data_IF_307318420562
#
_entry.id   IF_307318420562
#
_cell.length_a   1.000
_cell.length_b   1.000
_cell.length_c   1.000
_cell.angle_alpha   90.00
_cell.angle_beta   90.00
_cell.angle_gamma   90.00
#
_symmetry.space_group_name_H-M   'P 1'
#
loop_
_entity.id
_entity.type
_entity.pdbx_description
1 polymer ?
#
# COMPACT_ATOMS: atom_id res chain seq x y z
N UNK A 1 8.33 -3.32 9.18
CA UNK A 1 8.15 -2.19 8.41
C UNK A 1 7.81 -0.82 9.27
N UNK A 2 9.01 0.18 8.77
CA UNK A 2 8.18 1.86 9.63
C UNK A 2 8.28 2.39 8.44
N UNK A 3 7.41 4.00 8.95
CA UNK A 3 6.93 4.70 7.94
C UNK A 3 7.40 6.62 8.57
N UNK A 4 8.48 6.69 8.86
CA UNK A 4 8.29 8.20 9.01
C UNK A 4 8.22 9.20 8.13
N UNK A 5 8.38 10.70 8.59
CA UNK A 5 8.16 11.66 7.17
C UNK A 5 8.54 13.12 8.00
N UNK A 6 8.31 13.98 6.91
CA UNK A 6 8.19 15.62 7.88
C UNK A 6 7.62 15.91 8.45
N UNK A 7 6.27 15.44 8.14
CA UNK A 7 4.60 15.13 9.08
C UNK A 7 4.59 14.56 10.20
N UNK A 8 5.37 13.27 10.18
CA UNK A 8 5.15 11.78 11.07
C UNK A 8 6.21 11.82 11.75
N UNK A 9 6.58 12.24 12.97
CA UNK A 9 7.56 12.37 13.58
C UNK A 9 8.84 13.14 13.30
N UNK A 10 9.30 13.27 12.05
CA UNK A 10 10.33 13.91 11.51
C UNK A 10 12.02 13.50 11.72
N UNK A 11 12.93 14.30 11.03
CA UNK A 11 14.45 13.65 11.24
C UNK A 11 14.57 13.26 12.47
N UNK A 12 14.45 13.84 13.70
CA UNK A 12 14.88 13.53 15.07
C UNK A 12 13.71 12.61 15.37
N UNK A 13 13.20 12.25 15.09
CA UNK A 13 12.15 11.04 15.77
C UNK A 13 12.69 9.57 15.27
N UNK A 14 12.79 10.26 13.85
CA UNK A 14 13.94 9.03 13.03
C UNK A 14 15.02 8.26 13.66
N UNK A 15 15.91 9.53 13.90
CA UNK A 15 17.15 8.94 14.23
C UNK A 15 17.01 8.53 15.27
N UNK A 16 16.22 8.90 16.11
CA UNK A 16 15.76 8.30 17.65
C UNK A 16 15.38 6.81 17.45
N UNK A 17 14.39 6.41 17.34
CA UNK A 17 13.95 4.75 16.71
C UNK A 17 14.77 4.29 16.05
N UNK A 18 16.22 4.72 15.22
CA UNK A 18 16.77 4.12 14.86
C UNK A 18 18.19 3.44 15.44
N UNK A 19 18.31 4.24 16.83
CA UNK A 19 19.18 4.27 17.83
C UNK A 19 19.16 3.52 18.68
N UNK A 20 17.58 2.99 18.77
CA UNK A 20 16.99 2.68 19.95
C UNK A 20 17.81 0.95 19.85
N UNK A 21 18.45 0.56 20.86
CA UNK A 21 18.88 -0.92 20.50
C UNK A 21 17.42 -2.13 20.91
N UNK A 22 16.77 -2.96 20.33
CA UNK A 22 16.25 -3.69 19.97
C UNK A 22 16.41 -5.17 19.82
N UNK A 23 15.68 -6.26 19.93
CA UNK A 23 16.00 -7.37 19.15
C UNK A 23 15.11 -7.79 18.09
N UNK A 24 14.99 -6.45 17.33
CA UNK A 24 14.26 -6.75 16.02
C UNK A 24 14.96 -5.81 15.05
N UNK A 25 14.60 -6.23 13.65
CA UNK A 25 15.32 -5.23 12.42
C UNK A 25 14.02 -4.25 12.05
N UNK A 26 14.32 -3.14 11.62
CA UNK A 26 13.93 -2.34 11.15
C UNK A 26 14.31 -2.14 10.12
N UNK A 27 13.16 -1.84 9.19
CA UNK A 27 13.16 -1.19 7.81
C UNK A 27 11.99 -0.40 7.80
N UNK A 28 12.89 0.70 7.49
CA UNK A 28 12.25 2.27 7.64
C UNK A 28 11.88 2.85 5.97
N UNK A 29 10.95 3.65 5.70
CA UNK A 29 10.26 4.16 4.74
C UNK A 29 10.47 5.39 4.84
N UNK A 30 10.61 6.37 3.96
CA UNK A 30 10.99 8.11 4.18
C UNK A 30 9.81 8.68 3.44
N UNK A 31 8.41 9.33 4.27
CA UNK A 31 7.28 9.65 3.37
C UNK A 31 7.74 10.89 3.03
N UNK A 32 8.63 11.39 2.11
CA UNK A 32 8.75 12.93 1.30
C UNK A 32 8.39 12.89 -0.13
N UNK A 33 7.54 13.61 -0.83
CA UNK A 33 7.48 13.76 -2.04
C UNK A 33 8.85 14.09 -3.16
N UNK A 34 9.34 13.94 -3.64
CA UNK A 34 10.59 14.14 -4.54
C UNK A 34 9.65 14.48 -6.63
N UNK A 35 10.81 15.54 -6.70
CA UNK A 35 10.31 15.57 -7.97
C UNK A 35 11.92 15.61 -9.66
N UNK A 36 12.46 15.02 -8.62
CA UNK A 36 13.76 14.78 -9.47
C UNK A 36 14.85 12.93 -8.60
N UNK A 37 15.19 13.08 -9.16
CA UNK A 37 16.48 11.84 -8.68
C UNK A 37 17.41 12.50 -8.29
N UNK A 38 18.14 13.63 -7.96
CA UNK A 38 18.86 13.89 -7.34
C UNK A 38 18.17 14.33 -5.85
N UNK A 39 17.09 14.79 -5.83
CA UNK A 39 17.10 15.10 -4.23
C UNK A 39 16.51 13.34 -3.40
N UNK A 40 16.02 12.48 -4.93
CA UNK A 40 15.31 11.04 -4.23
C UNK A 40 16.89 10.66 -3.66
N UNK A 41 18.25 10.71 -4.47
CA UNK A 41 19.47 10.03 -3.73
C UNK A 41 20.03 10.63 -2.45
N UNK A 42 19.60 11.98 -2.56
CA UNK A 42 20.00 12.96 -1.26
C UNK A 42 19.46 12.61 -0.21
N UNK A 43 17.77 12.32 -0.10
CA UNK A 43 16.67 11.88 1.25
C UNK A 43 17.61 10.57 1.02
N UNK A 44 17.64 9.61 0.62
CA UNK A 44 18.09 7.87 1.10
C UNK A 44 19.38 8.32 1.78
N UNK A 45 20.19 8.74 1.05
CA UNK A 45 21.48 9.37 1.75
C UNK A 45 21.53 9.78 3.00
N UNK A 46 20.68 11.00 3.35
CA UNK A 46 20.58 11.09 5.23
C UNK A 46 19.85 10.28 6.01
N UNK A 47 18.72 10.05 5.84
CA UNK A 47 17.46 9.10 5.97
C UNK A 47 17.85 7.51 6.31
N UNK A 48 19.01 7.20 5.15
CA UNK A 48 19.41 5.32 5.19
C UNK A 48 17.65 4.78 5.07
N UNK A 49 16.94 5.32 4.71
CA UNK A 49 15.63 4.85 4.28
C UNK A 49 15.79 3.88 3.09
N UNK A 50 14.63 2.38 3.04
CA UNK A 50 14.81 1.27 2.43
C UNK A 50 14.14 2.15 0.81
N UNK A 51 13.62 2.95 0.84
CA UNK A 51 12.97 3.96 -0.61
C UNK A 51 11.81 4.94 0.12
N UNK A 52 11.51 5.92 -0.52
CA UNK A 52 10.74 7.15 -0.03
C UNK A 52 8.90 6.68 -0.63
N UNK A 53 8.28 6.29 0.54
CA UNK A 53 7.18 5.29 0.63
C UNK A 53 6.77 5.46 1.80
N UNK A 54 5.56 5.05 2.03
CA UNK A 54 4.62 4.52 3.59
C UNK A 54 3.58 5.90 3.18
N UNK A 55 3.25 6.65 4.22
CA UNK A 55 2.78 7.86 4.74
C UNK A 55 2.76 9.03 3.35
N UNK A 56 3.06 8.52 2.22
CA UNK A 56 2.14 9.16 1.05
C UNK A 56 0.93 9.54 0.40
N UNK A 57 0.17 10.30 1.35
CA UNK A 57 -1.21 10.07 0.88
C UNK A 57 -1.93 10.32 -0.58
N UNK A 58 -1.95 9.54 -1.12
CA UNK A 58 -2.81 9.62 -2.63
C UNK A 58 -4.17 9.87 -2.17
N UNK A 59 -4.89 9.49 -1.34
CA UNK A 59 -6.01 9.67 -0.71
C UNK A 59 -6.33 9.29 1.25
N UNK A 60 -7.27 9.62 1.36
CA UNK A 60 -7.57 8.91 3.49
C UNK A 60 -7.96 7.62 3.34
N UNK A 61 -8.83 7.23 4.45
CA UNK A 61 -9.13 6.23 4.57
C UNK A 61 -11.09 5.99 4.57
N UNK A 62 -11.53 4.72 4.13
CA UNK A 62 -13.40 4.70 4.93
C UNK A 62 -13.57 5.26 5.80
N UNK A 63 -13.25 4.33 6.82
CA UNK A 63 -13.65 4.97 8.31
C UNK A 63 -14.14 6.60 8.54
N UNK A 64 -13.35 7.47 7.93
CA UNK A 64 -13.12 8.94 8.38
C UNK A 64 -14.48 9.32 6.83
N UNK A 65 -14.19 8.47 5.74
CA UNK A 65 -15.02 8.96 4.71
C UNK A 65 -14.11 9.94 4.12
N UNK A 66 -12.94 9.78 3.56
CA UNK A 66 -11.57 10.54 2.70
C UNK A 66 -11.01 9.67 2.02
N UNK A 67 -11.27 8.01 1.62
CA UNK A 67 -10.94 7.93 1.14
C UNK A 67 -11.30 7.95 -0.93
N UNK A 68 -10.33 8.25 -1.47
CA UNK A 68 -11.08 8.55 -3.12
C UNK A 68 -11.88 8.32 -3.62
N UNK A 69 -13.09 7.89 -3.72
CA UNK A 69 -14.16 7.41 -4.35
C UNK A 69 -15.12 7.93 -5.66
N UNK A 70 -14.68 6.93 -7.00
CA UNK A 70 -15.72 7.46 -8.14
C UNK A 70 -16.84 7.96 -7.64
N UNK A 71 -17.61 6.64 -7.01
CA UNK A 71 -18.94 6.68 -6.73
C UNK A 71 -18.85 7.70 -5.43
N UNK A 72 -20.18 8.28 -5.07
CA UNK A 72 -20.50 8.67 -3.29
C UNK A 72 -20.35 7.58 -2.85
N UNK A 73 -19.95 7.92 -1.13
CA UNK A 73 -20.36 7.71 0.18
C UNK A 73 -21.87 6.96 0.20
N UNK A 74 -22.04 5.63 0.29
CA UNK A 74 -23.56 5.37 0.24
C UNK A 74 -23.99 5.93 1.81
N UNK A 75 -23.42 6.62 2.00
CA UNK A 75 -23.74 6.60 3.77
C UNK A 75 -24.37 7.65 3.92
N UNK A 76 -23.52 9.31 2.91
CA UNK A 76 -23.50 10.11 2.52
C UNK A 76 -24.63 11.05 1.50
N UNK A 77 -25.41 12.23 1.65
CA UNK A 77 -26.00 12.47 0.53
C UNK A 77 -25.16 12.92 -0.55
N UNK A 78 -25.55 12.99 -1.79
CA UNK A 78 -24.79 13.05 -2.96
C UNK A 78 -24.70 14.68 -3.32
N UNK A 79 -25.56 14.82 -2.16
CA UNK A 79 -25.43 16.95 -2.04
C UNK A 79 -24.23 17.22 -1.31
N UNK A 80 -23.30 16.38 -0.65
CA UNK A 80 -22.48 16.62 0.00
C UNK A 80 -20.99 17.17 -0.72
N UNK A 81 -20.63 17.94 -0.43
CA UNK A 81 -19.08 18.84 -1.44
C UNK A 81 -17.80 17.15 -1.33
N UNK A 82 -17.74 16.73 -0.14
CA UNK A 82 -16.72 15.58 0.22
C UNK A 82 -17.79 14.22 -0.29
N UNK A 83 -18.40 14.48 -1.04
CA UNK A 83 -19.58 12.88 -0.66
C UNK A 83 -18.54 11.73 -1.78
N UNK A 84 -17.48 12.12 -2.64
CA UNK A 84 -16.34 11.01 -3.15
C UNK A 84 -15.11 10.91 -1.97
N UNK A 85 -14.94 11.46 -0.99
CA UNK A 85 -13.73 11.49 -0.24
C UNK A 85 -12.81 12.52 -0.88
N UNK A 86 -11.39 12.23 -0.66
CA UNK A 86 -10.59 13.83 -0.81
C UNK A 86 -9.41 12.84 -1.61
N UNK A 87 -8.75 13.64 -2.60
CA UNK A 87 -7.60 13.48 -3.31
C UNK A 87 -6.57 14.63 -2.89
N UNK A 88 -5.53 14.14 -1.99
CA UNK A 88 -4.26 14.77 -1.28
C UNK A 88 -3.26 15.10 -2.36
N UNK A 89 -3.27 14.06 -3.10
CA UNK A 89 -2.11 14.74 -4.31
C UNK A 89 -2.72 14.28 -5.53
N UNK A 90 -2.18 15.48 -6.30
CA UNK A 90 -2.50 15.81 -7.95
C UNK A 90 -1.52 14.61 -8.55
N UNK A 91 -2.36 14.49 -9.44
CA UNK A 91 -1.71 13.34 -10.55
C UNK A 91 -0.39 13.47 -11.03
N UNK A 92 -0.13 14.79 -11.69
CA UNK A 92 1.60 14.93 -11.74
C UNK A 92 2.44 15.14 -10.24
N UNK A 93 2.14 15.50 -9.53
CA UNK A 93 3.16 14.87 -8.21
C UNK A 93 3.24 13.33 -8.16
N UNK A 94 2.31 12.39 -8.32
CA UNK A 94 2.48 11.46 -8.10
C UNK A 94 2.76 10.43 -9.16
N UNK A 95 2.74 11.16 -10.85
CA UNK A 95 4.03 10.49 -11.14
C UNK A 95 5.50 11.13 -11.48
N UNK A 96 5.51 12.11 -10.95
CA UNK A 96 6.99 13.32 -11.08
C UNK A 96 7.67 12.46 -9.62
N UNK A 97 6.99 11.87 -9.07
CA UNK A 97 7.52 11.22 -7.75
C UNK A 97 8.45 10.03 -8.12
N UNK A 98 7.20 8.77 -8.78
CA UNK A 98 7.21 7.29 -9.46
C UNK A 98 8.43 7.41 -10.00
N UNK A 99 8.61 8.70 -10.96
CA UNK A 99 9.63 8.96 -12.01
C UNK A 99 11.03 9.16 -11.45
N UNK A 100 10.61 9.97 -10.68
CA UNK A 100 12.35 10.83 -10.03
C UNK A 100 12.85 9.62 -9.09
N UNK A 101 11.79 8.94 -8.42
CA UNK A 101 12.17 7.80 -7.35
C UNK A 101 12.98 6.17 -8.69
N UNK A 102 12.35 6.00 -9.78
CA UNK A 102 12.58 4.61 -11.01
C UNK A 102 14.02 5.61 -11.20
N UNK A 103 14.37 6.79 -11.51
CA UNK A 103 15.42 7.13 -12.18
C UNK A 103 16.51 7.15 -11.14
N UNK A 104 16.17 7.49 -9.96
CA UNK A 104 17.46 7.76 -8.75
C UNK A 104 17.14 5.79 -8.61
N UNK A 105 17.04 5.16 -9.10
CA UNK A 105 16.51 3.58 -8.35
C UNK A 105 16.57 3.38 -6.90
N UNK A 106 15.63 4.15 -6.40
CA UNK A 106 15.02 3.75 -5.11
C UNK A 106 13.57 3.23 -5.11
N UNK A 107 13.21 2.70 -4.12
CA UNK A 107 12.01 1.88 -4.03
C UNK A 107 10.85 3.17 -3.63
N UNK A 108 10.16 3.57 -4.54
CA UNK A 108 8.61 4.91 -4.32
C UNK A 108 7.56 3.44 -3.58
N UNK A 109 6.90 4.69 -3.13
CA UNK A 109 5.06 4.06 -2.82
C UNK A 109 4.44 5.02 -2.29
N UNK A 110 3.07 4.35 -2.05
CA UNK A 110 1.92 5.39 -1.42
C UNK A 110 1.03 5.10 -0.62
N UNK A 111 0.50 5.54 0.25
CA UNK A 111 -0.67 5.00 0.86
C UNK A 111 -2.33 5.32 0.09
N UNK A 112 -2.73 4.66 -0.69
CA UNK A 112 -3.78 4.27 -1.48
C UNK A 112 -5.00 3.60 -1.12
N UNK A 113 -6.31 3.79 -1.33
CA UNK A 113 -7.55 3.03 -0.35
C UNK A 113 -8.47 3.17 -1.70
N UNK A 114 -9.10 4.33 -1.96
CA UNK A 114 -10.30 3.86 -2.80
C UNK A 114 -10.20 3.65 -4.23
N UNK A 115 -10.91 3.49 -4.89
CA UNK A 115 -10.81 3.16 -6.72
C UNK A 115 -10.60 4.16 -7.40
N UNK A 116 -10.54 5.60 -7.01
CA UNK A 116 -10.53 6.89 -7.73
C UNK A 116 -8.60 6.43 -7.67
N UNK A 117 -8.62 6.91 -6.23
CA UNK A 117 -6.74 6.89 -5.93
C UNK A 117 -6.11 6.27 -6.50
N UNK A 118 -6.66 4.34 -6.24
CA UNK A 118 -5.72 3.11 -7.03
C UNK A 118 -6.09 3.61 -8.85
N UNK A 119 -6.97 4.28 -9.22
CA UNK A 119 -6.60 4.55 -10.87
C UNK A 119 -5.60 5.73 -10.81
N UNK A 120 -5.47 6.74 -10.18
CA UNK A 120 -4.40 7.68 -10.34
C UNK A 120 -3.48 7.11 -10.35
N UNK A 121 -3.16 5.85 -9.17
CA UNK A 121 -1.72 5.35 -9.01
C UNK A 121 -1.18 4.81 -10.23
N UNK A 122 -2.22 4.01 -11.02
CA UNK A 122 -2.10 2.98 -11.95
C UNK A 122 -1.90 3.67 -13.11
N UNK A 123 -2.74 4.79 -13.21
CA UNK A 123 -1.95 5.82 -14.50
C UNK A 123 -0.75 6.48 -14.30
N UNK A 124 -0.49 6.58 -12.96
CA UNK A 124 1.34 7.20 -13.29
C UNK A 124 2.23 6.21 -13.50
N UNK A 125 1.63 4.70 -12.39
CA UNK A 125 2.60 3.98 -12.98
C UNK A 125 2.61 3.35 -14.35
N UNK A 126 1.60 3.67 -15.08
CA UNK A 126 1.33 3.35 -16.70
C UNK A 126 2.42 4.19 -17.41
N UNK A 127 2.47 5.75 -17.28
CA UNK A 127 3.54 6.60 -17.89
C UNK A 127 4.21 5.77 -17.21
N UNK A 128 4.92 6.14 -16.01
CA UNK A 128 6.50 5.17 -15.88
C UNK A 128 6.94 4.32 -16.28
N UNK A 129 6.03 3.47 -16.67
CA UNK A 129 6.54 1.72 -17.36
C UNK A 129 6.66 1.98 -18.99
N UNK A 130 6.01 3.18 -19.67
CA UNK A 130 6.25 3.86 -20.68
C UNK A 130 7.80 4.38 -20.90
N UNK A 131 8.15 5.09 -19.86
CA UNK A 131 9.32 5.91 -20.12
C UNK A 131 10.35 5.38 -19.71
N UNK A 132 10.29 4.14 -18.55
CA UNK A 132 11.78 3.72 -17.80
C UNK A 132 11.49 2.04 -18.35
N UNK A 133 10.74 1.19 -19.16
CA UNK A 133 10.57 -0.09 -19.11
C UNK A 133 9.96 -0.88 -18.37
N UNK A 134 9.09 -1.34 -18.27
CA UNK A 134 8.15 -2.79 -17.56
C UNK A 134 9.61 -3.56 -16.53
N UNK A 135 11.34 -3.83 -17.00
CA UNK A 135 11.58 -4.44 -16.31
C UNK A 135 12.38 -3.49 -15.58
N UNK A 136 12.51 -2.35 -15.81
CA UNK A 136 12.95 -1.25 -14.84
C UNK A 136 12.32 -1.09 -13.42
N UNK A 137 11.01 -0.73 -14.07
CA UNK A 137 10.09 -0.79 -12.83
C UNK A 137 9.92 -1.97 -11.65
N UNK A 138 9.94 -2.81 -12.40
CA UNK A 138 9.40 -4.33 -11.89
C UNK A 138 10.87 -4.41 -10.78
N UNK A 139 12.06 -4.06 -11.06
CA UNK A 139 12.98 -4.47 -10.21
C UNK A 139 13.09 -3.92 -9.38
N UNK A 140 12.68 -2.43 -8.91
CA UNK A 140 12.31 -1.46 -7.74
C UNK A 140 11.58 -2.38 -6.71
N UNK A 141 10.43 -2.73 -7.18
CA UNK A 141 9.29 -3.20 -6.01
C UNK A 141 9.00 -1.79 -5.34
N UNK A 142 8.12 -1.25 -6.12
CA UNK A 142 7.40 0.15 -6.04
C UNK A 142 6.04 -0.43 -4.88
N UNK A 143 5.90 0.13 -3.77
CA UNK A 143 4.50 -0.90 -3.10
C UNK A 143 3.68 0.35 -3.16
N UNK A 144 2.32 -0.08 -2.61
CA UNK A 144 0.68 0.34 -2.67
C UNK A 144 0.71 -0.12 -1.25
N UNK A 145 0.53 0.54 -0.29
CA UNK A 145 0.23 0.75 1.34
C UNK A 145 -1.63 0.30 1.14
N UNK A 146 -1.99 -0.42 1.38
CA UNK A 146 -3.65 -0.97 1.95
C UNK A 146 -4.17 -1.51 0.05
N UNK A 147 -4.14 -0.91 -0.91
CA UNK A 147 -4.74 -1.39 -1.84
C UNK A 147 -6.22 -1.96 -2.11
N UNK A 148 -6.91 -1.73 -1.10
CA UNK A 148 -8.27 -2.12 -1.19
C UNK A 148 -9.22 -2.30 -1.57
N UNK A 149 -9.45 -1.25 -3.05
CA UNK A 149 -9.94 -1.31 -4.05
C UNK A 149 -9.56 -1.46 -5.43
N UNK A 150 -9.48 -2.44 -5.81
CA UNK A 150 -8.52 -2.91 -6.85
C UNK A 150 -9.51 -3.39 -7.81
N UNK A 151 -9.49 -3.12 -9.81
CA UNK A 151 -10.18 -3.74 -10.44
C UNK A 151 -9.33 -5.24 -11.10
N UNK A 152 -9.78 -6.17 -11.74
CA UNK A 152 -9.32 -7.33 -12.29
C UNK A 152 -7.94 -6.55 -13.53
N UNK A 153 -8.17 -5.44 -14.08
CA UNK A 153 -7.82 -4.82 -14.86
C UNK A 153 -6.53 -4.17 -14.52
N UNK A 154 -6.51 -3.77 -13.15
CA UNK A 154 -4.86 -2.56 -12.71
C UNK A 154 -4.99 -3.62 -11.66
N UNK A 155 -4.65 -5.10 -11.32
CA UNK A 155 -4.61 -5.96 -10.63
C UNK A 155 -3.29 -6.58 -11.59
N UNK A 156 -3.84 -7.16 -12.89
CA UNK A 156 -2.75 -7.51 -13.91
C UNK A 156 -1.77 -6.48 -14.75
N UNK A 157 -2.08 -5.57 -14.25
CA UNK A 157 -1.20 -4.25 -14.79
C UNK A 157 -0.15 -4.38 -13.43
N UNK A 158 -0.62 -4.05 -12.28
CA UNK A 158 0.54 -4.35 -10.98
C UNK A 158 1.06 -5.44 -10.97
N UNK A 159 0.15 -6.72 -11.46
CA UNK A 159 1.62 -8.16 -11.31
C UNK A 159 1.99 -7.84 -12.68
N UNK A 160 2.11 -7.55 -13.31
CA UNK A 160 3.18 -7.39 -14.58
C UNK A 160 4.73 -6.15 -14.19
N UNK A 161 4.13 -5.30 -13.43
CA UNK A 161 5.08 -4.10 -13.47
C UNK A 161 5.90 -4.35 -11.89
N UNK A 162 5.38 -5.54 -11.33
CA UNK A 162 6.01 -5.76 -10.03
C UNK A 162 5.61 -4.90 -8.91
N UNK A 163 4.75 -4.56 -8.62
CA UNK A 163 4.40 -3.80 -7.66
C UNK A 163 4.06 -4.11 -6.43
N UNK A 164 4.60 -3.85 -5.54
CA UNK A 164 3.84 -4.87 -4.09
C UNK A 164 2.87 -3.97 -3.42
N UNK A 165 2.12 -5.02 -3.52
CA UNK A 165 0.85 -4.59 -2.39
C UNK A 165 0.78 -4.96 -1.22
N UNK A 166 1.05 -4.16 -0.39
CA UNK A 166 1.35 -4.11 1.35
C UNK A 166 0.06 -3.83 2.19
N UNK A 167 -0.67 -5.04 2.23
CA UNK A 167 -2.19 -4.90 2.86
C UNK A 167 -2.24 -5.66 4.35
N UNK A 168 -3.81 -5.58 4.80
CA UNK A 168 -3.73 -5.41 6.22
C UNK A 168 -4.85 -6.20 6.16
N UNK A 169 -4.78 -8.16 6.40
CA UNK A 169 -5.73 -8.71 6.64
C UNK A 169 -7.02 -8.46 7.43
N UNK A 170 -6.52 -7.97 8.50
CA UNK A 170 -7.18 -7.96 9.46
C UNK A 170 -8.22 -6.54 9.57
N UNK A 171 -8.18 -5.84 8.25
CA UNK A 171 -9.30 -4.79 8.00
C UNK A 171 -10.16 -5.59 7.77
N UNK A 172 -10.11 -6.34 6.81
CA UNK A 172 -11.71 -7.02 6.32
C UNK A 172 -12.08 -7.91 7.58
N UNK A 173 -11.60 -8.56 8.47
CA UNK A 173 -11.79 -8.97 9.09
C UNK A 173 -12.86 -8.13 10.69
N UNK A 174 -12.08 -6.64 10.61
CA UNK A 174 -12.41 -6.07 11.53
C UNK A 174 -13.79 -4.94 11.36
N UNK A 175 -14.04 -4.92 9.43
CA UNK A 175 -14.71 -3.83 8.68
C UNK A 175 -15.35 -4.66 8.13
N UNK A 176 -15.27 -5.53 7.78
CA UNK A 176 -15.74 -6.25 6.23
C UNK A 176 -16.96 -6.91 6.37
N UNK A 177 -17.54 -8.01 5.93
CA UNK A 177 -19.10 -8.46 5.67
C UNK A 177 -20.16 -7.75 5.15
N UNK A 178 -21.02 -8.27 5.11
CA UNK A 178 -22.72 -7.18 4.37
C UNK A 178 -23.03 -6.43 5.78
N UNK A 179 -22.49 -6.05 6.93
CA UNK A 179 -22.93 -5.33 8.06
C UNK A 179 -21.87 -4.65 8.72
N UNK A 180 -20.83 -5.01 7.82
CA UNK A 180 -19.32 -4.13 8.50
C UNK A 180 -19.33 -3.25 8.24
N UNK A 181 -18.41 -2.21 8.43
CA UNK A 181 -18.34 -0.87 8.64
C UNK A 181 -18.12 -0.30 7.13
N UNK A 182 -17.54 -1.51 6.09
CA UNK A 182 -17.58 -0.84 4.62
C UNK A 182 -18.78 -1.17 3.65
N UNK A 183 -19.37 -1.95 4.23
CA UNK A 183 -20.78 -2.27 3.03
C UNK A 183 -21.59 -1.04 3.64
N UNK A 184 -21.76 -0.62 4.84
CA UNK A 184 -22.19 1.16 5.43
C UNK A 184 -21.72 2.03 4.82
N UNK A 185 -19.95 2.21 4.36
CA UNK A 185 -19.77 3.25 4.10
C UNK A 185 -19.66 3.58 2.15
N UNK A 186 -19.36 1.58 1.75
CA UNK A 186 -19.57 1.77 -0.29
C UNK A 186 -20.53 1.28 -0.43
N UNK A 187 -21.69 0.50 0.14
CA UNK A 187 -22.28 -0.34 -0.41
C UNK A 187 -22.40 -1.97 0.01
N UNK A 188 -23.21 -2.47 0.12
CA UNK A 188 -22.90 -3.84 0.16
C UNK A 188 -21.95 -4.53 -1.40
N UNK A 189 -22.15 -4.18 -2.18
CA UNK A 189 -21.72 -4.67 -3.75
C UNK A 189 -20.02 -4.21 -3.62
N UNK A 190 -19.37 -3.39 -3.40
CA UNK A 190 -18.67 -2.76 -3.35
C UNK A 190 -17.53 -3.36 -2.62
N UNK A 191 -17.97 -3.07 -1.24
CA UNK A 191 -17.28 -4.22 0.15
C UNK A 191 -17.11 -5.10 -0.46
N UNK A 192 -18.38 -6.02 -0.98
CA UNK A 192 -17.90 -7.71 -1.15
C UNK A 192 -16.66 -7.94 -2.00
N UNK A 193 -15.90 -6.76 -2.94
CA UNK A 193 -14.96 -6.77 -3.75
C UNK A 193 -13.82 -6.40 -3.03
N UNK A 194 -14.02 -5.57 -2.11
CA UNK A 194 -12.40 -5.07 -1.22
C UNK A 194 -11.39 -6.17 -0.73
N UNK A 195 -10.58 -5.47 -0.78
CA UNK A 195 -9.43 -6.21 -0.09
C UNK A 195 -8.88 -7.79 -1.01
N UNK A 196 -9.11 -7.31 -2.27
CA UNK A 196 -9.06 -8.76 -3.16
C UNK A 196 -7.70 -9.43 -2.74
N UNK A 197 -7.61 -10.25 -2.03
CA UNK A 197 -6.02 -11.06 -1.67
C UNK A 197 -5.59 -12.07 -2.84
N UNK A 198 -6.99 -12.77 -2.89
CA UNK A 198 -6.66 -13.98 -4.10
C UNK A 198 -7.04 -13.32 -5.76
N UNK A 199 -7.69 -12.44 -6.32
CA UNK A 199 -7.27 -11.83 -7.25
C UNK A 199 -5.85 -11.05 -7.73
N UNK A 200 -5.45 -10.26 -6.82
CA UNK A 200 -3.85 -9.96 -6.70
C UNK A 200 -3.33 -10.91 -6.54
N UNK A 201 -2.83 -11.74 -6.08
CA UNK A 201 -2.06 -13.21 -5.94
C UNK A 201 -2.42 -14.03 -6.99
N UNK A 202 -3.31 -14.25 -7.94
CA UNK A 202 -3.78 -14.51 -9.25
C UNK A 202 -3.09 -14.03 -10.32
N UNK A 203 -2.97 -12.62 -10.24
CA UNK A 203 -2.22 -11.86 -11.13
C UNK A 203 -1.15 -11.64 -11.11
N UNK A 204 -0.35 -12.41 -10.16
CA UNK A 204 1.63 -12.09 -10.03
C UNK A 204 1.58 -11.30 -9.15
N UNK A 205 0.67 -10.57 -8.50
CA UNK A 205 1.38 -9.25 -7.19
C UNK A 205 1.64 -9.79 -5.96
N UNK A 206 3.06 -9.34 -6.19
CA UNK A 206 3.30 -9.87 -5.05
C UNK A 206 2.98 -9.33 -3.44
N UNK A 207 2.22 -10.07 -2.13
CA UNK A 207 1.57 -9.58 -1.29
C UNK A 207 2.72 -9.78 -0.01
N UNK A 208 2.20 -8.68 0.84
CA UNK A 208 3.10 -8.30 1.92
C UNK A 208 2.06 -7.81 2.56
N UNK A 209 1.68 -8.36 4.46
CA UNK A 209 0.90 -8.46 5.05
C UNK A 209 1.50 -8.39 6.04
N UNK A 210 0.80 -6.85 7.04
CA UNK A 210 1.47 -5.96 7.88
C UNK A 210 0.03 -6.02 8.78
N UNK A 211 0.57 -5.48 10.00
CA UNK A 211 -0.48 -4.75 11.34
C UNK A 211 -1.20 -3.72 10.55
N UNK A 212 -0.33 -2.67 10.12
CA UNK A 212 -0.66 -1.41 10.41
C UNK A 212 -0.62 -0.63 11.77
N UNK A 213 -0.38 -1.17 12.54
CA UNK A 213 -0.02 -1.12 14.02
C UNK A 213 0.23 0.49 14.44
N UNK A 214 -1.01 1.12 14.73
CA UNK A 214 -1.77 0.74 16.31
C UNK A 214 -2.97 0.79 15.46
N UNK A 215 -3.16 0.90 13.92
CA UNK A 215 -4.98 0.99 13.24
C UNK A 215 -5.09 -0.72 13.80
N UNK A 216 -4.66 -1.89 13.15
CA UNK A 216 -4.79 -2.82 14.11
C UNK A 216 -3.84 -3.58 14.64
N UNK A 217 -3.87 -4.54 15.91
CA UNK A 217 -3.05 -5.06 16.84
C UNK A 217 -1.75 -5.91 16.00
N UNK A 218 -0.64 -5.49 16.43
CA UNK A 218 0.66 -7.01 15.96
C UNK A 218 0.73 -7.99 16.27
N UNK A 219 -0.53 -8.87 15.42
CA UNK A 219 -0.96 -10.04 15.95
C UNK A 219 -0.79 -10.62 14.24
N UNK A 220 0.56 -11.15 14.28
CA UNK A 220 0.69 -11.77 12.85
C UNK A 220 0.07 -13.17 12.13
N UNK A 221 -0.53 -13.83 13.60
CA UNK A 221 -1.17 -15.78 13.19
C UNK A 221 -2.71 -14.47 13.16
N UNK A 222 -3.57 -13.76 13.82
CA UNK A 222 -4.87 -13.26 13.49
C UNK A 222 -4.71 -12.24 11.87
N UNK A 223 -3.26 -11.92 11.42
CA UNK A 223 -3.33 -11.73 10.18
C UNK A 223 -3.51 -13.29 8.94
N UNK A 224 -2.44 -13.67 9.17
CA UNK A 224 -2.60 -15.24 8.37
C UNK A 224 -4.45 -15.63 8.51
N UNK A 225 -5.01 -15.96 9.43
CA UNK A 225 -6.36 -16.03 9.99
C UNK A 225 -7.27 -15.10 9.29
N UNK A 226 -7.33 -14.09 9.12
CA UNK A 226 -8.22 -13.24 8.23
C UNK A 226 -8.14 -13.19 7.01
N UNK A 227 -6.63 -13.69 6.29
CA UNK A 227 -6.26 -13.77 5.40
C UNK A 227 -7.00 -15.09 4.49
N UNK A 228 -6.86 -15.91 5.55
CA UNK A 228 -7.90 -17.39 5.04
C UNK A 228 -9.48 -17.35 5.29
N UNK A 229 -10.25 -16.48 6.07
CA UNK A 229 -11.34 -16.41 6.61
C UNK A 229 -12.11 -15.08 6.23
N UNK A 230 -11.74 -14.24 4.80
CA UNK A 230 -12.11 -13.73 4.46
C UNK A 230 -13.77 -13.65 3.95
N UNK A 231 -14.61 -12.46 4.58
CA UNK A 231 -15.23 -12.08 4.44
C UNK A 231 -16.02 -12.37 2.77
N UNK A 232 -15.50 -11.90 1.65
CA UNK A 232 -15.93 -12.29 0.69
C UNK A 232 -15.06 -13.92 0.74
N UNK A 233 -15.77 -14.90 0.19
CA UNK A 233 -15.30 -16.49 0.19
C UNK A 233 -14.04 -16.30 -1.40
N UNK A 234 -14.32 -15.38 -2.20
CA UNK A 234 -13.39 -15.42 -3.47
C UNK A 234 -12.43 -14.73 -3.37
N UNK A 235 -12.03 -14.07 -2.06
CA UNK A 235 -11.37 -13.00 -1.24
C UNK A 235 -10.06 -13.75 -1.15
N UNK A 236 -10.58 -14.81 -0.32
CA UNK A 236 -9.55 -15.71 0.82
C UNK A 236 -8.54 -16.34 0.03
N UNK A 237 -7.54 -16.88 0.69
CA UNK A 237 -5.94 -17.35 -0.44
C UNK A 237 -6.34 -18.47 0.89
N UNK A 238 -5.53 -19.26 0.57
CA UNK A 238 -4.53 -20.21 1.25
C UNK A 238 -3.61 -20.43 2.24
N UNK A 239 -3.79 -20.85 3.62
CA UNK A 239 -3.08 -20.77 5.09
C UNK A 239 -1.72 -20.71 4.42
N UNK A 240 -1.37 -21.32 3.30
CA UNK A 240 0.47 -21.38 3.21
C UNK A 240 0.59 -19.84 2.19
N UNK A 241 -0.57 -19.65 1.27
CA UNK A 241 -0.22 -18.04 0.55
C UNK A 241 0.03 -17.04 1.51
N UNK A 242 -1.13 -17.40 2.66
CA UNK A 242 -0.97 -16.21 3.84
C UNK A 242 -0.40 -15.92 4.75
N UNK A 243 0.39 -17.14 4.97
CA UNK A 243 2.16 -17.23 5.72
C UNK A 243 2.92 -16.89 4.92
N UNK A 244 3.27 -17.17 3.78
CA UNK A 244 4.20 -16.79 2.82
C UNK A 244 3.85 -15.20 2.87
N UNK A 245 2.99 -14.63 3.09
CA UNK A 245 2.70 -13.10 2.56
C UNK A 245 3.19 -12.65 3.91
N UNK A 246 3.15 -13.20 5.00
CA UNK A 246 2.93 -12.25 6.27
C UNK A 246 4.54 -12.56 6.82
N UNK A 247 5.55 -13.56 5.75
CA UNK A 247 7.30 -13.56 6.21
C UNK A 247 7.92 -13.55 5.12
N UNK A 248 8.12 -14.19 3.72
CA UNK A 248 8.65 -13.67 2.77
C UNK A 248 8.41 -12.82 2.07
N UNK A 249 7.03 -12.34 1.84
CA UNK A 249 6.26 -11.44 1.18
C UNK A 249 6.81 -9.66 1.58
N UNK A 250 6.75 -10.08 3.03
CA UNK A 250 7.58 -8.80 3.79
C UNK A 250 9.03 -8.49 3.73
N UNK A 251 8.86 -9.53 3.74
CA UNK A 251 10.71 -9.45 3.74
C UNK A 251 10.76 -8.89 2.20
N UNK A 252 10.18 -9.57 1.06
CA UNK A 252 10.66 -8.89 -0.16
C UNK A 252 10.19 -7.43 0.15
N UNK A 253 9.10 -7.07 0.26
CA UNK A 253 8.39 -5.49 0.48
C UNK A 253 9.75 -4.88 1.07
N UNK A 254 10.72 -5.36 2.64
CA UNK A 254 11.39 -4.64 3.07
C UNK A 254 13.31 -4.93 2.16
N UNK A 255 13.02 -5.26 0.88
CA UNK A 255 13.84 -5.90 -0.23
C UNK A 255 14.92 -6.36 0.24
N UNK A 256 14.69 -7.49 0.95
CA UNK A 256 15.49 -9.15 0.79
C UNK A 256 14.74 -9.55 -0.48
N UNK A 257 15.58 -10.28 -1.54
CA UNK A 257 15.52 -10.91 -2.23
C UNK A 257 15.60 -12.24 -2.71
N UNK A 258 16.11 -12.77 -1.72
CA UNK A 258 16.73 -14.13 -1.46
C UNK A 258 15.36 -14.92 -0.58
N UNK A 259 14.92 -14.50 -0.04
CA UNK A 259 14.42 -15.12 0.57
C UNK A 259 14.66 -16.43 1.86
N UNK A 260 15.86 -16.08 2.25
CA UNK A 260 17.16 -16.93 3.29
C UNK A 260 16.92 -16.61 4.39
N UNK A 261 16.43 -15.13 4.81
CA UNK A 261 16.41 -14.72 6.11
C UNK A 261 14.67 -15.48 6.63
N UNK A 262 14.56 -16.00 7.72
CA UNK A 262 13.56 -16.43 8.36
C UNK A 262 13.17 -18.17 7.95
N UNK A 263 13.99 -19.13 8.35
CA UNK A 263 13.80 -20.30 8.85
C UNK A 263 13.38 -20.01 10.35
#
# INVERSE_FOLDING_TARGET
HECAGPQIGGLDDWHELRAIEHGVEIVGYWGELVTNAEHARQLIEVTKARGLAGDLFVDGALGSRTAWLHEPYADLPECCPTANGNSYLAADAITAHLSACTEAGVTAGFHVIGEAAVSAVVAALETVVERFGQVAVARLGHRLEHLEMVTDEQAAKLGSWGVIASMQPSFDALWGGETGMYARRVGVERARRMNPFALLASQGVPLAFGSDSPVTDMNPWATVRAATTHHSTGSAISARAAFASATRGAWRAGGVRDGVTGT
#
